data_IF_095088805122
#
_entry.id   IF_095088805122
#
_cell.length_a   1.000
_cell.length_b   1.000
_cell.length_c   1.000
_cell.angle_alpha   90.00
_cell.angle_beta   90.00
_cell.angle_gamma   90.00
#
_symmetry.space_group_name_H-M   'P 1'
#
loop_
_entity.id
_entity.type
_entity.pdbx_description
1 polymer ?
#
# COMPACT_ATOMS: atom_id res chain seq x y z
N UNK A 1 -20.01 -16.77 6.39
CA UNK A 1 -19.33 -15.90 7.20
C UNK A 1 -19.41 -14.53 6.53
N UNK A 2 -19.00 -13.34 7.29
CA UNK A 2 -19.10 -12.29 7.27
C UNK A 2 -16.74 -11.90 7.21
N UNK A 3 -16.83 -11.21 5.74
CA UNK A 3 -15.82 -11.12 5.10
C UNK A 3 -14.65 -10.23 4.86
N UNK A 4 -15.31 -9.27 5.67
CA UNK A 4 -14.84 -8.13 6.00
C UNK A 4 -15.37 -6.50 5.95
N UNK A 5 -14.83 -5.25 5.48
CA UNK A 5 -15.90 -4.34 5.73
C UNK A 5 -16.37 -3.92 4.28
N UNK A 6 -17.56 -3.06 4.21
CA UNK A 6 -18.51 -2.83 2.93
C UNK A 6 -18.71 -1.39 2.80
N UNK A 7 -18.32 -0.78 1.70
CA UNK A 7 -18.35 0.37 1.71
C UNK A 7 -19.59 0.77 0.49
N UNK A 8 -20.33 1.66 0.85
CA UNK A 8 -21.04 2.40 -0.53
C UNK A 8 -20.66 3.04 -1.06
N UNK A 9 -20.33 3.15 -2.41
CA UNK A 9 -19.83 4.65 -3.19
C UNK A 9 -21.01 5.09 -3.86
N UNK A 10 -21.14 6.34 -4.18
CA UNK A 10 -21.97 7.29 -5.00
C UNK A 10 -22.38 7.12 -6.33
N UNK A 11 -21.11 6.34 -7.03
CA UNK A 11 -21.61 6.12 -8.06
C UNK A 11 -20.69 4.89 -8.46
N UNK A 12 -21.13 4.26 -10.10
CA UNK A 12 -20.80 3.12 -10.50
C UNK A 12 -19.08 3.39 -10.72
N UNK A 13 -18.57 4.24 -11.34
CA UNK A 13 -17.54 5.07 -11.96
C UNK A 13 -16.27 4.99 -10.75
N UNK A 14 -16.86 5.15 -9.14
CA UNK A 14 -16.04 4.89 -8.13
C UNK A 14 -15.81 3.26 -8.06
N UNK A 15 -16.32 2.13 -8.83
CA UNK A 15 -15.37 1.08 -8.67
C UNK A 15 -14.07 1.05 -9.07
N UNK A 16 -13.97 1.55 -10.27
CA UNK A 16 -12.60 1.87 -10.71
C UNK A 16 -11.93 2.12 -9.83
N UNK A 17 -12.08 2.85 -9.12
CA UNK A 17 -11.32 3.47 -8.03
C UNK A 17 -11.30 2.72 -6.59
N UNK A 18 -12.20 2.03 -6.35
CA UNK A 18 -12.16 0.73 -5.37
C UNK A 18 -11.28 -0.33 -5.67
N UNK A 19 -10.98 -0.77 -6.91
CA UNK A 19 -10.64 -1.95 -7.63
C UNK A 19 -9.17 -1.12 -7.29
N UNK A 20 -8.90 -0.42 -7.88
CA UNK A 20 -8.08 0.35 -7.69
C UNK A 20 -6.79 0.20 -6.47
N UNK A 21 -7.45 0.69 -5.32
CA UNK A 21 -7.14 0.53 -3.79
C UNK A 21 -6.95 -0.78 -3.08
N UNK A 22 -8.60 -1.64 -3.51
CA UNK A 22 -8.16 -2.49 -2.03
C UNK A 22 -8.35 -3.77 -3.40
N UNK A 23 -9.25 -3.85 -4.62
CA UNK A 23 -8.83 -4.92 -5.35
C UNK A 23 -7.51 -5.16 -5.46
N UNK A 24 -6.51 -4.60 -6.36
CA UNK A 24 -5.17 -4.46 -6.36
C UNK A 24 -4.42 -4.36 -4.94
N UNK A 25 -4.98 -3.62 -4.15
CA UNK A 25 -4.19 -3.24 -2.96
C UNK A 25 -3.07 -4.11 -2.63
N UNK A 26 -3.77 -5.46 -1.78
CA UNK A 26 -3.26 -6.51 -1.40
C UNK A 26 -1.93 -6.44 -1.99
N UNK A 27 -1.27 -7.24 -3.14
CA UNK A 27 -0.46 -6.98 -4.02
C UNK A 27 0.75 -5.84 -3.70
N UNK A 28 0.34 -4.82 -3.88
CA UNK A 28 0.78 -3.57 -3.70
C UNK A 28 1.85 -3.89 -2.46
N UNK A 29 1.17 -4.07 -1.38
CA UNK A 29 1.59 -4.35 0.26
C UNK A 29 2.37 -5.96 0.46
N UNK A 30 2.27 -6.75 -0.34
CA UNK A 30 2.88 -7.92 -0.55
C UNK A 30 4.01 -7.40 -1.29
N UNK A 31 4.29 -6.84 -2.50
CA UNK A 31 5.43 -6.28 -2.74
C UNK A 31 6.34 -5.36 -2.01
N UNK A 32 5.63 -4.39 -1.30
CA UNK A 32 6.46 -3.91 -0.03
C UNK A 32 7.35 -4.71 1.14
N UNK A 33 6.41 -5.71 1.51
CA UNK A 33 6.92 -6.71 2.71
C UNK A 33 8.12 -7.65 1.76
N UNK A 34 8.12 -7.98 0.24
CA UNK A 34 9.19 -8.82 0.01
C UNK A 34 10.57 -8.05 -0.37
N UNK A 35 10.29 -7.04 -0.62
CA UNK A 35 11.28 -5.83 -0.57
C UNK A 35 12.22 -5.47 0.62
N UNK A 36 11.35 -5.20 1.41
CA UNK A 36 11.54 -4.81 3.05
C UNK A 36 12.24 -6.35 3.55
N UNK A 37 12.05 -7.28 3.63
CA UNK A 37 12.56 -8.72 3.53
C UNK A 37 13.77 -8.76 2.97
N UNK A 38 13.90 -8.56 1.81
CA UNK A 38 14.70 -8.53 1.21
C UNK A 38 16.23 -7.45 1.10
N UNK A 39 15.47 -6.46 2.16
CA UNK A 39 16.50 -4.97 2.52
C UNK A 39 17.16 -5.96 3.59
N UNK A 40 15.78 -6.90 4.09
CA UNK A 40 16.67 -7.18 5.86
C UNK A 40 17.87 -7.94 6.03
N UNK A 41 17.63 -9.22 5.01
CA UNK A 41 18.16 -10.04 4.60
C UNK A 41 20.11 -9.45 4.07
N UNK A 42 19.57 -8.31 3.47
CA UNK A 42 20.83 -7.82 2.67
C UNK A 42 21.53 -6.91 3.84
N UNK A 43 20.81 -6.06 5.12
CA UNK A 43 21.43 -5.28 6.20
C UNK A 43 22.09 -6.98 6.94
N UNK A 44 21.93 -8.39 6.76
CA UNK A 44 22.47 -9.18 7.63
C UNK A 44 21.89 -9.95 8.78
N UNK A 45 20.38 -9.87 8.48
CA UNK A 45 18.99 -11.00 9.23
C UNK A 45 19.01 -12.44 8.67
N UNK A 46 18.67 -12.71 9.38
CA UNK A 46 18.15 -14.48 9.13
C UNK A 46 16.86 -13.77 8.43
N UNK A 47 16.23 -14.67 7.06
CA UNK A 47 15.11 -14.74 6.07
C UNK A 47 14.14 -14.88 7.25
N UNK A 48 13.73 -15.79 7.95
CA UNK A 48 12.66 -16.03 8.85
C UNK A 48 12.33 -14.82 9.61
N UNK A 49 13.77 -14.34 10.21
CA UNK A 49 13.56 -13.22 11.12
C UNK A 49 13.44 -11.41 10.54
N UNK A 50 13.91 -11.90 9.11
CA UNK A 50 13.37 -10.47 8.51
C UNK A 50 11.96 -10.27 8.12
N UNK A 51 11.47 -11.92 7.72
CA UNK A 51 10.61 -12.12 7.42
C UNK A 51 9.62 -11.79 8.96
N UNK A 52 9.32 -12.11 9.45
CA UNK A 52 8.87 -11.77 11.22
C UNK A 52 8.69 -10.45 11.50
N UNK A 53 10.05 -9.91 11.00
CA UNK A 53 9.79 -8.28 11.50
C UNK A 53 9.06 -7.68 10.72
N UNK A 54 8.98 -7.85 9.10
CA UNK A 54 8.33 -6.95 7.96
C UNK A 54 7.01 -7.64 8.59
N UNK A 55 6.44 -8.91 8.39
CA UNK A 55 5.28 -8.77 8.50
C UNK A 55 4.33 -8.38 9.82
N UNK A 56 4.82 -8.29 10.74
CA UNK A 56 4.67 -7.91 12.46
C UNK A 56 4.68 -6.23 12.38
N UNK A 57 5.41 -5.66 11.57
CA UNK A 57 5.65 -4.59 11.64
C UNK A 57 4.62 -4.08 10.66
N UNK A 58 4.18 -4.48 9.72
CA UNK A 58 3.01 -4.11 9.19
C UNK A 58 1.72 -4.37 9.30
N UNK A 59 1.41 -5.39 10.08
CA UNK A 59 0.19 -5.65 10.66
C UNK A 59 -0.04 -4.45 11.57
N UNK A 60 1.17 -4.12 12.58
CA UNK A 60 1.09 -3.21 13.72
C UNK A 60 0.59 -1.53 13.36
N UNK A 61 1.62 -1.42 12.45
CA UNK A 61 1.05 -0.29 11.70
C UNK A 61 -0.18 0.15 11.07
N UNK A 62 -0.83 -0.80 10.55
CA UNK A 62 -2.27 -0.93 9.83
C UNK A 62 -3.16 -0.78 10.83
N UNK A 63 -3.11 -1.52 12.38
CA UNK A 63 -4.01 -1.71 13.60
C UNK A 63 -3.97 -0.19 13.91
N UNK A 64 -2.70 0.06 14.02
CA UNK A 64 -2.65 1.82 14.43
C UNK A 64 -3.48 2.65 13.61
N UNK A 65 -3.03 2.34 12.13
CA UNK A 65 -3.66 3.50 11.62
C UNK A 65 -5.01 3.34 11.78
N UNK A 66 -5.80 1.95 11.90
CA UNK A 66 -7.03 2.03 12.10
C UNK A 66 -8.14 2.31 13.55
N UNK A 67 -6.93 2.30 14.18
CA UNK A 67 -7.66 2.89 15.52
C UNK A 67 -7.23 3.70 16.13
N UNK A 68 -6.04 4.80 15.59
CA UNK A 68 -6.16 5.54 15.96
C UNK A 68 -6.99 6.73 15.54
N UNK A 69 -7.04 7.78 16.74
CA UNK A 69 -7.58 9.39 15.81
C UNK A 69 -6.69 10.22 15.38
N UNK A 70 -5.64 10.26 15.06
CA UNK A 70 -4.35 10.58 14.07
C UNK A 70 -4.62 9.57 12.79
N UNK A 71 -4.08 11.02 12.00
CA UNK A 71 -4.12 10.43 10.32
C UNK A 71 -3.00 9.81 10.14
N UNK A 72 -2.63 8.75 9.36
CA UNK A 72 -1.60 8.13 8.85
C UNK A 72 -0.20 9.40 8.18
N UNK A 73 -0.15 10.56 8.28
CA UNK A 73 0.57 11.25 8.02
C UNK A 73 1.37 11.62 9.55
N UNK A 74 0.54 12.21 10.39
CA UNK A 74 0.18 12.40 11.75
C UNK A 74 0.82 11.41 12.88
N UNK A 75 0.44 9.92 12.33
CA UNK A 75 1.30 8.69 13.03
C UNK A 75 2.82 8.59 12.72
N UNK A 76 3.10 8.90 11.24
CA UNK A 76 4.25 8.74 10.00
C UNK A 76 5.09 9.97 10.96
N UNK A 77 4.64 11.09 11.39
CA UNK A 77 5.55 12.26 12.20
C UNK A 77 6.03 11.57 13.59
N UNK A 78 4.75 11.40 14.02
CA UNK A 78 5.21 11.09 15.46
C UNK A 78 6.60 9.71 15.84
N UNK A 79 6.56 8.86 14.89
CA UNK A 79 7.54 7.62 14.89
C UNK A 79 9.14 7.99 14.03
N UNK A 80 9.02 9.67 13.75
CA UNK A 80 10.25 9.84 12.83
C UNK A 80 10.71 11.04 13.87
N UNK A 81 12.16 10.63 14.74
CA UNK A 81 12.47 11.89 15.66
C UNK A 81 13.47 12.46 14.29
N UNK A 82 13.99 13.76 14.74
CA UNK A 82 14.91 14.76 14.10
C UNK A 82 16.21 13.85 14.11
N UNK A 83 16.48 14.33 12.94
CA UNK A 83 18.30 13.09 12.63
C UNK A 83 17.91 11.65 12.67
N UNK A 84 16.89 11.13 12.84
CA UNK A 84 16.77 9.98 13.27
C UNK A 84 17.02 8.94 12.06
N UNK A 85 16.69 7.50 12.48
CA UNK A 85 17.02 6.84 11.53
C UNK A 85 15.90 6.58 10.17
N UNK A 86 14.77 6.70 10.94
CA UNK A 86 13.35 6.75 10.21
C UNK A 86 13.41 8.39 9.07
N UNK A 87 13.93 9.21 9.60
CA UNK A 87 13.71 10.42 8.81
C UNK A 87 14.75 10.49 7.44
N UNK A 88 15.99 9.47 7.91
CA UNK A 88 16.96 8.67 6.43
C UNK A 88 16.38 8.20 5.83
N UNK A 89 15.92 7.57 6.41
CA UNK A 89 15.01 6.40 5.13
C UNK A 89 14.02 7.46 4.22
N UNK A 90 13.21 7.67 5.08
CA UNK A 90 12.04 9.14 4.26
C UNK A 90 12.78 9.59 3.22
N UNK A 91 13.61 10.57 3.38
CA UNK A 91 14.45 11.17 2.61
C UNK A 91 14.97 10.62 1.40
N UNK A 92 15.37 9.55 1.75
CA UNK A 92 15.26 8.42 0.16
C UNK A 92 14.59 8.16 -0.77
N UNK A 93 13.03 7.68 -0.07
CA UNK A 93 12.03 7.83 -0.10
C UNK A 93 11.29 9.14 -1.33
N UNK A 94 11.35 10.25 -0.62
CA UNK A 94 10.84 11.52 -1.17
C UNK A 94 12.17 12.08 -2.41
N UNK A 95 13.26 11.56 -2.15
CA UNK A 95 14.33 11.98 -3.27
C UNK A 95 13.51 10.54 -4.80
N UNK A 96 13.33 9.72 -4.05
CA UNK A 96 12.67 8.61 -5.48
C UNK A 96 11.08 8.94 -5.58
N UNK A 97 10.66 9.82 -5.15
CA UNK A 97 9.39 10.39 -5.44
C UNK A 97 8.51 9.11 -5.08
N UNK A 98 8.97 8.53 -4.07
CA UNK A 98 7.76 6.89 -4.14
C UNK A 98 6.40 7.41 -4.06
N UNK A 99 5.74 8.43 -3.32
CA UNK A 99 4.27 8.86 -3.29
C UNK A 99 3.96 9.19 -4.75
N UNK A 100 4.34 9.80 -5.45
CA UNK A 100 4.42 10.14 -6.92
C UNK A 100 4.00 8.74 -7.79
N UNK A 101 5.13 8.08 -7.45
CA UNK A 101 4.89 6.68 -8.30
C UNK A 101 3.58 5.75 -7.85
N UNK A 102 3.18 5.85 -6.58
CA UNK A 102 2.32 5.16 -5.97
C UNK A 102 0.90 5.68 -6.60
N UNK A 103 0.79 7.32 -6.53
CA UNK A 103 -0.73 7.82 -7.85
C UNK A 103 -0.31 7.25 -8.90
N UNK A 104 1.20 7.20 -9.33
CA UNK A 104 0.63 6.68 -11.19
C UNK A 104 0.40 5.25 -11.06
N UNK A 105 1.06 4.22 -10.18
CA UNK A 105 0.93 2.73 -10.29
C UNK A 105 -0.98 2.93 -10.35
N UNK A 106 -1.50 2.89 -9.03
CA UNK A 106 -2.88 3.09 -9.12
C UNK A 106 -4.09 4.04 -10.33
N UNK A 107 -3.60 4.70 -11.02
CA UNK A 107 -4.13 5.15 -11.74
C UNK A 107 -4.15 4.48 -13.01
N UNK A 108 -2.32 3.69 -13.28
CA UNK A 108 -2.76 2.88 -14.79
C UNK A 108 -3.28 1.55 -13.65
N UNK A 109 -3.62 0.75 -12.65
CA UNK A 109 -4.43 -0.27 -12.04
C UNK A 109 -6.00 0.32 -13.08
N UNK A 110 -6.39 1.71 -12.21
CA UNK A 110 -7.63 2.23 -12.45
C UNK A 110 -8.35 2.21 -14.44
N UNK A 111 -7.25 2.42 -14.66
CA UNK A 111 -7.13 3.10 -16.27
C UNK A 111 -7.25 1.46 -17.40
N UNK A 112 -6.92 0.33 -16.55
CA UNK A 112 -6.49 -0.73 -17.18
C UNK A 112 -7.82 -1.90 -16.28
N UNK A 113 -8.83 -1.53 -15.33
CA UNK A 113 -9.59 -1.64 -15.52
C UNK A 113 -11.01 -1.11 -16.34
N UNK A 114 -10.88 0.11 -16.34
CA UNK A 114 -11.66 0.54 -17.70
C UNK A 114 -11.73 0.07 -18.83
N UNK A 115 -10.46 -0.24 -19.11
CA UNK A 115 -9.81 -1.16 -20.64
C UNK A 115 -10.64 -2.45 -20.55
N UNK A 116 -10.47 -3.05 -19.46
CA UNK A 116 -11.14 -4.48 -19.05
C UNK A 116 -13.11 -5.02 -19.54
N UNK A 117 -12.81 -3.47 -18.55
CA UNK A 117 -15.18 -3.39 -18.62
C UNK A 117 -14.97 -2.90 -20.54
N UNK A 118 -14.52 -2.03 -21.21
CA UNK A 118 -14.78 -2.13 -22.59
C UNK A 118 -14.38 -3.08 -23.13
N UNK A 119 -13.41 -3.75 -23.10
CA UNK A 119 -13.32 -5.13 -24.00
C UNK A 119 -14.74 -6.05 -24.03
N UNK A 120 -14.94 -6.18 -22.28
CA UNK A 120 -16.28 -7.14 -22.44
C UNK A 120 -17.55 -6.48 -22.89
N UNK A 121 -17.56 -5.07 -22.71
CA UNK A 121 -18.69 -4.90 -23.39
C UNK A 121 -18.83 -4.81 -25.21
N UNK A 122 -17.79 -4.45 -25.82
CA UNK A 122 -17.64 -4.94 -27.07
C UNK A 122 -17.54 -6.66 -27.54
N UNK A 123 -16.94 -7.21 -26.60
CA UNK A 123 -16.99 -8.96 -26.97
C UNK A 123 -18.59 -9.18 -26.88
N UNK A 124 -19.55 -8.58 -25.95
CA UNK A 124 -20.64 -8.98 -25.81
C UNK A 124 -21.91 -8.61 -27.11
N UNK A 125 -21.36 -7.58 -27.94
CA UNK A 125 -21.95 -7.25 -28.99
C UNK A 125 -21.91 -8.38 -30.03
#
# INVERSE_FOLDING_TARGET
AATGLTIWVNSEAQIDAVTAVSGSGPAYFFYLMESMIRAGKNLGLDEKVATALTLQTALGAAQMAITSSNTPSELRKNVTSPNGTTQAALEVFDRAQISQNIQSALAAAQKRSQELAQELSDSAK
#
